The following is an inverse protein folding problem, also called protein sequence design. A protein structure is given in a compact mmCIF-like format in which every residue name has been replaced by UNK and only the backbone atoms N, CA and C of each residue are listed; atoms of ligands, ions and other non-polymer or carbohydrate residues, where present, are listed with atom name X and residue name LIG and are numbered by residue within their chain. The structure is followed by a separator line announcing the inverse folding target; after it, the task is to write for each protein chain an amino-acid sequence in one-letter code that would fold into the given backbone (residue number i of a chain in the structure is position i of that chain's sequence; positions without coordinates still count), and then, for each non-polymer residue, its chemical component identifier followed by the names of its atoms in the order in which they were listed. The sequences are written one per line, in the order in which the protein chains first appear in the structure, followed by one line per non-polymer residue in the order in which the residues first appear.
data_IF_561249477625
#
_entry.id   IF_561249477625
#
_cell.length_a   1.000
_cell.length_b   1.000
_cell.length_c   1.000
_cell.angle_alpha   90.00
_cell.angle_beta   90.00
_cell.angle_gamma   90.00
#
_symmetry.space_group_name_H-M   'P 1'
#
loop_
_entity.id
_entity.type
_entity.pdbx_description
1 polymer ?
#
# COMPACT_ATOMS: atom_id res chain seq x y z
N UNK A 1 -11.85 3.98 -10.93
CA UNK A 1 -12.65 4.50 -9.62
C UNK A 1 -13.16 3.01 -9.13
N UNK A 2 -12.79 2.61 -7.60
CA UNK A 2 -12.98 1.44 -6.62
C UNK A 2 -14.26 0.76 -7.42
N UNK A 3 -15.34 1.45 -7.49
CA UNK A 3 -16.46 0.95 -7.75
C UNK A 3 -16.69 -0.08 -9.24
N UNK A 4 -16.33 0.95 -9.95
CA UNK A 4 -15.89 0.31 -11.29
C UNK A 4 -15.22 -0.40 -11.97
N UNK A 5 -14.28 -0.55 -10.98
CA UNK A 5 -13.35 -1.94 -10.67
C UNK A 5 -14.05 -3.07 -9.71
N UNK A 6 -14.46 -3.29 -8.94
CA UNK A 6 -15.49 -3.89 -8.02
C UNK A 6 -16.55 -4.32 -8.94
N UNK A 7 -17.31 -4.15 -9.75
CA UNK A 7 -18.16 -4.72 -11.12
C UNK A 7 -17.40 -5.36 -11.98
N UNK A 8 -16.11 -4.95 -12.11
CA UNK A 8 -15.31 -6.17 -13.03
C UNK A 8 -15.19 -7.15 -12.39
N UNK A 9 -14.56 -6.86 -10.82
CA UNK A 9 -13.37 -8.41 -10.03
C UNK A 9 -14.73 -8.89 -9.93
N UNK A 10 -16.13 -8.42 -9.81
CA UNK A 10 -17.29 -9.72 -9.15
C UNK A 10 -17.66 -10.65 -10.62
N UNK A 11 -16.97 -10.23 -12.13
CA UNK A 11 -17.03 -10.79 -12.80
C UNK A 11 -15.99 -12.01 -12.85
N UNK A 12 -15.00 -11.15 -13.02
CA UNK A 12 -13.12 -12.18 -12.93
C UNK A 12 -13.39 -13.27 -12.30
N UNK A 13 -12.47 -13.93 -13.11
CA UNK A 13 -12.41 -15.26 -12.29
C UNK A 13 -11.18 -15.27 -11.13
N UNK A 14 -11.95 -16.15 -10.15
CA UNK A 14 -11.29 -16.14 -9.08
C UNK A 14 -9.92 -16.46 -9.36
N UNK A 15 -8.57 -16.43 -8.19
CA UNK A 15 -7.40 -16.48 -8.57
C UNK A 15 -7.14 -17.48 -7.23
N UNK A 16 -6.18 -18.11 -7.33
CA UNK A 16 -5.83 -19.19 -6.76
C UNK A 16 -4.62 -18.76 -6.11
N UNK A 17 -3.90 -19.43 -4.82
CA UNK A 17 -2.39 -18.97 -4.36
C UNK A 17 -1.33 -19.61 -5.56
N UNK A 18 -1.75 -20.50 -5.99
CA UNK A 18 -0.62 -21.07 -7.03
C UNK A 18 -1.04 -19.69 -8.37
N UNK A 19 -1.86 -19.49 -8.61
CA UNK A 19 -2.34 -18.44 -9.82
C UNK A 19 -0.89 -17.30 -9.01
N UNK A 20 -1.35 -16.61 -8.24
CA UNK A 20 -0.93 -15.57 -7.82
C UNK A 20 0.75 -16.05 -7.47
N UNK A 21 1.43 -16.77 -7.11
CA UNK A 21 2.68 -17.47 -7.26
C UNK A 21 3.34 -17.33 -8.60
N UNK A 22 2.35 -17.77 -9.43
CA UNK A 22 2.63 -18.08 -11.08
C UNK A 22 3.49 -16.63 -11.43
N UNK A 23 2.13 -15.67 -10.91
CA UNK A 23 2.21 -14.20 -11.55
C UNK A 23 3.20 -13.62 -10.90
N UNK A 24 3.64 -14.03 -9.69
CA UNK A 24 4.95 -13.10 -8.90
C UNK A 24 6.45 -13.73 -9.58
N UNK A 25 6.29 -15.02 -10.08
CA UNK A 25 7.22 -15.44 -10.60
C UNK A 25 7.52 -14.91 -12.66
N UNK A 26 6.53 -14.60 -13.06
CA UNK A 26 6.57 -14.11 -14.04
C UNK A 26 7.19 -12.53 -13.80
N UNK A 27 6.48 -11.91 -13.09
CA UNK A 27 6.63 -10.57 -12.56
C UNK A 27 8.22 -10.43 -12.50
N UNK A 28 8.84 -11.40 -11.71
CA UNK A 28 10.19 -11.19 -11.42
C UNK A 28 11.73 -11.46 -12.65
N UNK A 29 10.57 -12.50 -13.76
CA UNK A 29 11.62 -12.31 -14.98
C UNK A 29 11.42 -11.33 -15.53
N UNK A 30 10.52 -10.83 -15.65
CA UNK A 30 10.17 -9.37 -16.64
C UNK A 30 10.80 -8.40 -16.50
N UNK A 31 11.07 -8.10 -14.65
CA UNK A 31 12.29 -7.26 -14.05
C UNK A 31 13.10 -7.36 -14.17
N UNK A 32 13.80 -9.03 -14.05
CA UNK A 32 15.46 -9.14 -14.57
C UNK A 32 15.67 -9.11 -15.58
N UNK A 33 14.95 -9.65 -16.16
CA UNK A 33 14.72 -8.63 -17.72
C UNK A 33 15.04 -6.91 -18.31
N UNK A 34 14.92 -6.04 -17.59
CA UNK A 34 14.91 -4.77 -17.61
C UNK A 34 15.84 -4.32 -16.88
N UNK A 35 16.42 -5.27 -15.98
CA UNK A 35 18.23 -5.36 -15.09
C UNK A 35 17.40 -4.48 -13.73
N UNK A 36 15.86 -5.11 -13.54
CA UNK A 36 15.64 -4.03 -12.01
C UNK A 36 15.61 -5.47 -11.39
N UNK A 37 16.35 -5.40 -9.96
CA UNK A 37 16.86 -6.42 -9.06
C UNK A 37 16.54 -6.30 -7.49
N UNK A 38 15.48 -5.14 -7.71
CA UNK A 38 14.29 -4.97 -6.17
C UNK A 38 13.51 -3.90 -7.14
N UNK A 39 12.02 -4.20 -5.49
CA UNK A 39 11.14 -3.51 -6.30
C UNK A 39 10.61 -3.00 -5.14
N UNK A 40 9.20 -2.67 -5.02
CA UNK A 40 8.27 -2.26 -3.61
C UNK A 40 7.01 -2.61 -4.15
N UNK A 41 5.96 -3.32 -3.68
CA UNK A 41 4.59 -3.32 -3.74
C UNK A 41 3.91 -2.86 -2.95
N UNK A 42 3.86 -1.22 -3.27
CA UNK A 42 3.21 0.24 -2.28
C UNK A 42 1.78 -0.56 -2.64
N UNK A 43 1.08 -1.55 -3.01
CA UNK A 43 -0.48 -1.96 -2.97
C UNK A 43 -0.52 -3.61 -2.38
N UNK A 44 -0.46 -3.75 -1.25
CA UNK A 44 -0.66 -5.00 -0.57
C UNK A 44 -1.74 -5.01 0.89
N UNK A 45 -3.06 -5.80 -0.22
CA UNK A 45 -4.42 -6.32 0.61
C UNK A 45 -3.59 -7.54 1.30
N UNK A 46 -4.83 -7.50 2.18
CA UNK A 46 -4.72 -8.68 2.76
C UNK A 46 -5.15 -9.56 2.06
N UNK A 47 -4.42 -11.12 2.16
CA UNK A 47 -4.52 -12.47 1.17
C UNK A 47 -3.41 -12.26 0.18
N UNK A 48 -2.54 -11.31 0.20
CA UNK A 48 -1.89 -11.11 -0.98
C UNK A 48 -0.28 -11.49 -0.61
N UNK A 49 0.12 -11.01 0.93
CA UNK A 49 1.56 -11.68 1.76
C UNK A 49 1.38 -13.15 1.88
N UNK A 50 0.57 -14.12 1.81
CA UNK A 50 0.98 -15.42 2.08
C UNK A 50 1.26 -15.90 0.16
N UNK A 51 0.51 -15.22 -0.92
CA UNK A 51 1.03 -15.54 -2.29
C UNK A 51 2.75 -14.43 -2.74
N UNK A 52 3.49 -13.99 -1.53
CA UNK A 52 4.98 -13.24 -1.76
C UNK A 52 5.88 -14.29 -0.85
N UNK A 53 5.33 -14.87 0.91
CA UNK A 53 5.66 -16.12 1.23
C UNK A 53 5.87 -17.10 0.45
N UNK A 54 5.01 -17.88 -0.08
CA UNK A 54 4.77 -18.97 -0.46
C UNK A 54 5.87 -18.91 -1.65
N UNK A 55 6.36 -17.80 -2.74
CA UNK A 55 6.66 -17.62 -3.66
C UNK A 55 8.36 -17.57 -3.11
N UNK A 56 8.45 -16.74 -2.13
CA UNK A 56 10.20 -16.84 -1.78
C UNK A 56 10.12 -18.28 -1.36
N UNK A 57 9.34 -18.83 -0.26
CA UNK A 57 9.75 -20.14 0.09
C UNK A 57 10.25 -21.49 -1.12
N UNK A 58 9.29 -20.62 -2.30
CA UNK A 58 9.18 -21.95 -3.59
C UNK A 58 10.66 -21.67 -4.40
N UNK A 59 11.87 -20.35 -3.98
CA UNK A 59 12.61 -20.16 -4.72
C UNK A 59 12.11 -19.17 -5.88
N UNK A 60 10.26 -18.92 -6.19
CA UNK A 60 9.82 -18.23 -6.78
C UNK A 60 10.71 -16.84 -7.24
N UNK A 61 10.20 -15.72 -6.02
CA UNK A 61 10.93 -15.00 -5.91
C UNK A 61 12.28 -14.54 -5.89
N UNK A 62 12.76 -13.89 -7.06
CA UNK A 62 13.86 -14.03 -7.48
C UNK A 62 14.86 -12.43 -7.46
N UNK A 63 13.72 -11.60 -7.15
CA UNK A 63 14.38 -10.42 -6.55
C UNK A 63 13.94 -9.64 -5.23
N UNK A 64 14.56 -8.60 -4.79
CA UNK A 64 14.52 -8.52 -3.87
C UNK A 64 13.15 -7.38 -3.58
N UNK A 65 12.25 -7.50 -2.56
CA UNK A 65 10.53 -7.15 -3.00
C UNK A 65 10.43 -6.19 -1.23
N UNK A 66 10.04 -5.50 -1.06
CA UNK A 66 9.83 -4.76 -0.09
C UNK A 66 8.01 -4.43 -0.09
N UNK A 67 7.34 -5.18 0.53
CA UNK A 67 5.88 -5.03 1.00
C UNK A 67 5.52 -3.95 1.60
N UNK A 68 4.72 -2.67 1.14
CA UNK A 68 3.70 -2.04 1.74
C UNK A 68 2.33 -2.38 2.04
N UNK A 69 2.13 -2.75 3.47
CA UNK A 69 0.42 -2.84 3.37
C UNK A 69 -0.50 -1.89 3.96
N UNK A 70 -1.53 -1.68 2.62
CA UNK A 70 -2.07 -0.85 2.42
C UNK A 70 -3.07 -0.67 3.69
N UNK A 71 -3.35 0.52 4.39
CA UNK A 71 -3.78 0.69 5.46
C UNK A 71 -5.05 1.78 5.01
N UNK A 72 -6.51 1.45 4.78
CA UNK A 72 -7.59 1.88 4.31
C UNK A 72 -8.14 2.48 5.83
N UNK A 73 -9.19 3.75 5.42
CA UNK A 73 -9.74 4.60 6.58
C UNK A 73 -10.95 3.67 7.57
N UNK A 74 -11.95 2.54 6.78
CA UNK A 74 -12.69 1.91 7.41
C UNK A 74 -12.02 0.14 7.34
N UNK A 75 -10.78 -0.09 7.73
CA UNK A 75 -10.32 -1.04 7.58
C UNK A 75 -8.65 -1.42 8.58
N UNK A 76 -8.17 -0.38 8.62
CA UNK A 76 -6.57 0.02 9.21
C UNK A 76 -6.98 -0.89 10.54
N UNK A 77 -7.92 -0.57 11.67
CA UNK A 77 -8.13 -1.69 12.53
C UNK A 77 -8.05 -2.48 12.60
N UNK A 78 -8.94 -3.54 12.25
CA UNK A 78 -9.21 -4.65 12.04
C UNK A 78 -7.87 -5.34 11.55
N UNK A 79 -6.94 -4.78 10.35
CA UNK A 79 -5.99 -5.66 10.07
C UNK A 79 -4.69 -5.05 10.54
N UNK A 80 -4.39 -4.32 11.59
CA UNK A 80 -3.66 -3.94 12.23
C UNK A 80 -2.55 -5.01 12.90
N UNK A 81 -3.74 -6.09 13.62
CA UNK A 81 -2.78 -7.31 13.62
C UNK A 81 -1.89 -8.45 12.71
N UNK A 82 -2.69 -8.39 11.50
CA UNK A 82 -2.58 -9.20 10.36
C UNK A 82 -1.72 -8.69 10.29
N UNK A 83 -1.17 -6.97 9.85
CA UNK A 83 0.05 -6.82 9.20
C UNK A 83 1.39 -7.19 10.32
N UNK A 84 1.24 -6.21 11.16
CA UNK A 84 2.29 -6.84 12.56
C UNK A 84 2.36 -8.94 12.42
N UNK A 85 1.35 -9.42 12.31
CA UNK A 85 1.48 -10.83 12.08
C UNK A 85 2.34 -11.09 10.67
N UNK A 86 2.14 -10.88 9.78
CA UNK A 86 2.78 -11.36 8.45
C UNK A 86 4.35 -10.54 8.50
N UNK A 87 4.22 -9.21 9.20
CA UNK A 87 5.67 -8.80 9.51
C UNK A 87 6.93 -9.93 9.99
N UNK A 88 6.34 -10.23 10.87
CA UNK A 88 6.83 -11.60 11.71
C UNK A 88 7.15 -12.76 11.14
N UNK A 89 6.43 -12.98 10.15
CA UNK A 89 6.62 -14.20 9.40
C UNK A 89 7.50 -14.12 8.64
N UNK A 90 7.56 -12.72 8.05
CA UNK A 90 8.53 -12.39 6.78
C UNK A 90 10.17 -11.71 7.18
N UNK A 91 10.21 -11.36 8.72
CA UNK A 91 11.40 -11.38 9.55
C UNK A 91 11.79 -12.89 10.16
N UNK A 92 11.20 -14.03 10.23
CA UNK A 92 11.24 -15.21 10.42
C UNK A 92 12.23 -16.15 9.35
N UNK A 93 11.95 -15.22 7.99
CA UNK A 93 12.04 -16.02 6.64
C UNK A 93 13.93 -16.48 7.01
N UNK A 94 15.05 -17.25 6.45
CA UNK A 94 16.32 -17.36 6.29
C UNK A 94 16.57 -16.05 5.72
N UNK A 95 17.81 -15.39 6.14
CA UNK A 95 18.72 -14.32 5.34
C UNK A 95 18.92 -14.70 4.13
N UNK A 96 18.45 -15.59 3.49
CA UNK A 96 18.34 -15.69 2.11
C UNK A 96 17.19 -14.91 1.36
N UNK A 97 15.98 -14.88 2.24
CA UNK A 97 14.99 -14.37 2.11
C UNK A 97 15.02 -13.13 1.02
N UNK A 98 14.19 -12.81 0.31
CA UNK A 98 14.08 -11.79 -0.64
C UNK A 98 12.95 -10.82 -0.25
N UNK A 99 12.08 -11.42 0.62
CA UNK A 99 11.10 -10.52 1.15
C UNK A 99 11.23 -9.58 2.27
N UNK A 100 11.32 -8.61 2.21
CA UNK A 100 10.80 -7.32 3.73
C UNK A 100 9.45 -6.80 3.70
N UNK A 101 8.97 -6.46 4.70
CA UNK A 101 7.25 -5.83 5.26
C UNK A 101 7.46 -4.89 6.22
N UNK A 102 8.03 -3.63 5.97
CA UNK A 102 8.07 -3.08 7.03
C UNK A 102 7.90 -1.58 7.06
N UNK A 103 6.80 -1.54 6.33
CA UNK A 103 6.05 -0.19 5.44
C UNK A 103 4.64 -0.29 6.11
N UNK A 104 3.90 0.80 6.31
CA UNK A 104 2.63 0.91 6.09
C UNK A 104 2.22 2.00 4.86
N UNK A 105 1.38 1.51 3.92
CA UNK A 105 0.84 2.57 2.71
C UNK A 105 -0.62 3.54 3.14
N UNK A 106 -0.45 4.63 3.03
CA UNK A 106 -1.14 5.00 3.16
C UNK A 106 -2.12 5.93 1.94
N UNK A 107 -2.89 6.08 1.17
CA UNK A 107 -3.46 6.71 0.19
C UNK A 107 -4.33 7.89 0.62
N UNK A 108 -4.03 9.35 0.35
CA UNK A 108 -4.29 10.12 1.02
C UNK A 108 -5.33 11.07 0.03
N UNK A 109 -5.60 10.83 -1.07
CA UNK A 109 -5.96 10.98 -2.00
C UNK A 109 -6.29 10.67 -3.24
N UNK A 110 -6.83 11.05 -4.91
CA UNK A 110 -6.26 10.66 -6.14
C UNK A 110 -5.50 11.27 -6.47
N UNK A 111 -5.77 11.48 -8.37
CA UNK A 111 -4.92 11.96 -9.37
C UNK A 111 -5.47 13.36 -9.79
N UNK A 112 -4.63 14.04 -10.06
CA UNK A 112 -5.01 15.16 -10.93
C UNK A 112 -5.65 15.00 -12.56
N UNK A 113 -5.61 14.59 -12.95
CA UNK A 113 -5.80 14.02 -14.21
C UNK A 113 -7.41 13.12 -14.25
N UNK A 114 -7.41 12.75 -13.18
CA UNK A 114 -9.13 12.26 -12.50
C UNK A 114 -10.21 13.32 -11.78
N UNK A 115 -9.37 14.38 -11.80
CA UNK A 115 -10.04 15.66 -10.64
C UNK A 115 -10.43 15.24 -9.45
N UNK A 116 -9.54 14.20 -8.53
CA UNK A 116 -9.61 13.72 -7.87
C UNK A 116 -8.11 13.70 -6.65
N UNK A 117 -7.58 14.45 -6.79
CA UNK A 117 -6.45 14.76 -5.67
C UNK A 117 -6.92 16.14 -5.37
N UNK A 118 -6.50 16.03 -3.84
CA UNK A 118 -7.40 16.89 -2.94
C UNK A 118 -6.65 18.41 -3.41
N UNK A 119 -6.95 19.23 -3.41
CA UNK A 119 -6.41 21.09 -3.56
C UNK A 119 -7.03 21.42 -2.84
N UNK A 120 -6.21 23.03 -2.50
CA UNK A 120 -6.76 23.72 -1.46
C UNK A 120 -7.78 24.80 -2.30
N UNK A 121 -7.29 24.89 -3.49
CA UNK A 121 -8.31 25.86 -4.01
C UNK A 121 -9.41 24.88 -5.15
N UNK A 122 -10.39 25.14 -6.00
CA UNK A 122 -10.75 24.46 -6.77
C UNK A 122 -10.09 24.71 -7.97
N UNK A 123 -10.27 23.55 -8.61
CA UNK A 123 -9.91 22.92 -10.32
C UNK A 123 -10.38 24.16 -10.88
N UNK A 124 -9.48 24.54 -11.94
CA UNK A 124 -9.83 25.18 -13.10
C UNK A 124 -11.04 25.20 -13.92
N UNK A 125 -10.62 24.03 -14.60
CA UNK A 125 -12.09 23.14 -15.56
C UNK A 125 -13.16 22.70 -14.64
N UNK A 126 -13.42 22.68 -13.42
CA UNK A 126 -14.40 22.67 -12.28
C UNK A 126 -14.42 23.41 -11.17
N UNK A 127 -14.86 24.29 -11.34
CA UNK A 127 -14.64 25.50 -9.87
C UNK A 127 -15.58 25.05 -8.70
N UNK A 128 -16.41 23.59 -8.24
CA UNK A 128 -16.99 23.29 -7.95
C UNK A 128 -16.55 22.70 -6.90
N UNK A 129 -15.37 21.77 -7.70
CA UNK A 129 -14.47 20.41 -6.98
C UNK A 129 -12.81 21.28 -6.74
N UNK A 130 -12.84 20.25 -5.07
CA UNK A 130 -11.30 20.58 -4.88
C UNK A 130 -11.06 19.08 -4.79
N UNK A 131 -11.66 18.64 -5.23
CA UNK A 131 -11.04 16.65 -5.51
C UNK A 131 -11.39 16.39 -3.92
N UNK A 132 -10.84 14.98 -3.28
CA UNK A 132 -10.90 14.28 -2.69
C UNK A 132 -10.34 13.79 -1.74
N UNK A 133 -10.22 13.78 -0.09
CA UNK A 133 -9.56 13.75 0.88
C UNK A 133 -9.82 12.00 1.16
N UNK A 134 -9.19 11.42 1.12
CA UNK A 134 -9.52 9.92 1.55
C UNK A 134 -9.90 9.86 3.21
N UNK A 135 -8.91 10.32 3.68
CA UNK A 135 -8.79 10.16 5.27
C UNK A 135 -9.33 11.72 5.43
N UNK A 136 -10.35 11.75 7.21
CA UNK A 136 -10.33 12.44 7.80
C UNK A 136 -8.93 12.80 8.73
N UNK A 137 -8.62 14.18 8.72
CA UNK A 137 -7.27 14.22 10.01
C UNK A 137 -6.97 13.52 10.54
N UNK A 138 -7.97 13.63 11.69
CA UNK A 138 -8.03 12.71 13.04
C UNK A 138 -7.48 11.26 12.53
N UNK A 139 -8.42 10.47 11.74
CA UNK A 139 -8.40 9.43 11.25
C UNK A 139 -6.95 9.55 10.88
N UNK A 140 -6.39 9.78 10.04
CA UNK A 140 -4.97 9.61 9.62
C UNK A 140 -4.12 9.73 10.38
N UNK A 141 -3.98 10.86 11.49
CA UNK A 141 -3.06 10.95 12.46
C UNK A 141 -3.07 9.71 13.05
N UNK A 142 -4.38 9.27 13.68
CA UNK A 142 -4.50 8.35 14.58
C UNK A 142 -3.79 7.32 14.20
N UNK A 143 -3.75 6.41 12.82
CA UNK A 143 -3.55 5.25 11.97
C UNK A 143 -1.92 5.31 12.14
N UNK A 144 -1.35 6.69 11.18
CA UNK A 144 -0.16 6.76 11.71
C UNK A 144 0.57 6.92 12.91
N UNK A 145 0.43 7.34 14.03
CA UNK A 145 0.59 7.33 15.03
C UNK A 145 0.24 5.80 15.62
N UNK A 146 -0.13 4.82 15.64
CA UNK A 146 -0.23 3.86 15.96
C UNK A 146 0.26 3.13 14.99
N UNK A 147 0.19 2.97 13.53
CA UNK A 147 1.49 1.78 12.91
C UNK A 147 3.09 2.58 13.73
N UNK A 148 3.17 3.76 13.40
CA UNK A 148 4.78 3.84 14.23
C UNK A 148 4.95 3.58 15.25
N UNK A 149 4.00 3.52 16.18
CA UNK A 149 4.10 3.01 17.23
C UNK A 149 4.47 1.45 17.49
N UNK A 150 4.34 0.67 16.66
CA UNK A 150 4.53 -0.42 16.14
C UNK A 150 5.83 -0.93 15.20
N UNK A 151 6.24 0.06 14.88
CA UNK A 151 7.25 0.28 14.31
C UNK A 151 7.77 0.28 12.84
N UNK A 152 6.47 0.40 12.22
CA UNK A 152 6.32 0.08 10.92
C UNK A 152 6.81 1.83 10.32
N UNK A 153 7.63 1.70 9.42
CA UNK A 153 7.72 2.92 8.37
C UNK A 153 6.26 3.31 7.75
N UNK A 154 6.06 4.82 7.66
CA UNK A 154 4.98 5.42 7.16
C UNK A 154 5.53 6.23 5.75
N UNK A 155 4.54 5.27 4.77
CA UNK A 155 4.67 5.85 3.18
C UNK A 155 3.14 6.24 2.51
N UNK A 156 2.94 7.78 2.81
CA UNK A 156 1.89 8.39 2.16
C UNK A 156 2.02 8.53 0.32
N UNK A 157 0.83 8.53 -0.01
CA UNK A 157 0.24 8.48 -2.05
C UNK A 157 -0.61 10.05 -1.07
N UNK A 158 0.36 11.44 -1.65
CA UNK A 158 -0.14 12.92 -1.19
C UNK A 158 -0.43 13.59 -3.10
N UNK A 159 -1.61 13.82 -4.11
CA UNK A 159 -0.80 14.18 -4.90
C UNK A 159 -0.80 15.79 -5.30
N UNK A 160 -2.51 16.32 -4.40
CA UNK A 160 -3.19 17.73 -4.39
C UNK A 160 -2.19 18.14 -3.54
N UNK A 161 -2.11 19.40 -3.10
CA UNK A 161 -1.78 20.57 -2.33
C UNK A 161 -1.96 20.47 -0.71
N UNK A 162 -3.86 20.11 -0.61
CA UNK A 162 -4.55 19.95 0.34
C UNK A 162 -3.78 18.29 1.17
N UNK A 163 -3.66 17.30 0.57
CA UNK A 163 -3.53 16.31 0.63
C UNK A 163 -2.01 15.97 1.00
N UNK A 164 -1.30 17.05 0.45
CA UNK A 164 0.18 16.85 0.85
C UNK A 164 0.50 17.37 2.28
N UNK A 165 -0.49 18.65 2.80
CA UNK A 165 -0.83 19.41 4.03
C UNK A 165 -1.12 18.65 4.87
N UNK A 166 -2.39 17.37 4.44
CA UNK A 166 -2.96 16.92 5.50
C UNK A 166 -1.89 15.77 6.20
N UNK A 167 -1.10 15.08 4.79
CA UNK A 167 -0.14 14.08 5.32
C UNK A 167 1.19 14.81 5.81
N UNK A 168 1.56 15.76 5.72
CA UNK A 168 2.73 16.41 6.56
C UNK A 168 1.83 16.90 8.38
N UNK A 169 1.05 16.97 7.94
CA UNK A 169 0.07 17.48 9.89
C UNK A 169 0.22 16.22 10.28
N UNK A 170 -0.14 15.02 10.00
CA UNK A 170 0.02 13.86 10.54
C UNK A 170 1.10 13.34 10.58
N UNK A 171 2.48 13.10 9.70
CA UNK A 171 3.09 12.76 10.33
C UNK A 171 4.26 14.20 11.54
N UNK A 172 3.82 15.49 11.30
CA UNK A 172 4.52 16.34 12.29
C UNK A 172 3.94 15.56 13.81
N UNK A 173 2.24 14.92 13.79
CA UNK A 173 1.70 14.78 14.89
C UNK A 173 2.56 13.10 15.61
N UNK A 174 2.77 12.27 14.88
CA UNK A 174 3.94 11.07 14.95
C UNK A 174 5.22 11.55 15.85
N UNK A 175 5.55 12.70 15.18
CA UNK A 175 7.15 13.39 15.32
C UNK A 175 6.83 13.91 17.38
N UNK A 176 5.67 14.00 17.51
CA UNK A 176 5.92 14.82 18.87
C UNK A 176 5.45 14.08 20.29
N UNK A 177 5.30 12.70 19.68
CA UNK A 177 5.29 11.54 20.38
C UNK A 177 6.02 11.04 20.84
#
# INVERSE_FOLDING_TARGET
EPSAIDLVLTAAPKRTLSDDVAAIGWACQRYLEAGVTSTTDAWVEPGMPEAYIAADKGGVLTIDTNLFFLAQPDTWRSYSKDFVSFRSEIEALPSSSHLSAKTIKFICDGALSAGTAALLEPYLDDPKSTGLLIWSEDELINAMVHFDALGFQIHAHAIGDAAIRQALNAIEAVTKI
#
